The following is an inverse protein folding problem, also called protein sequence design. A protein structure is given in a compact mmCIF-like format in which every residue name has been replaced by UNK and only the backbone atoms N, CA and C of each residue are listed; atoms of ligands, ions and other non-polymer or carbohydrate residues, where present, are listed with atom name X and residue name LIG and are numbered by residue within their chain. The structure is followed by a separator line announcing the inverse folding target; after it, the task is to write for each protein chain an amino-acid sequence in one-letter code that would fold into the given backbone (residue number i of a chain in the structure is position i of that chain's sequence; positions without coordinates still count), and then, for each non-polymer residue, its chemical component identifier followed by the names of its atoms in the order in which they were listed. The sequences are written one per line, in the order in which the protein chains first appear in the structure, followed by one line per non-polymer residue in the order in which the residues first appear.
data_IF_032778610867
#
_entry.id   IF_032778610867
#
_cell.length_a   1.000
_cell.length_b   1.000
_cell.length_c   1.000
_cell.angle_alpha   90.00
_cell.angle_beta   90.00
_cell.angle_gamma   90.00
#
_symmetry.space_group_name_H-M   'P 1'
#
loop_
_entity.id
_entity.type
_entity.pdbx_description
1 polymer ?
#
# COMPACT_ATOMS: atom_id res chain seq x y z
N UNK A 1 -31.61 44.91 -62.30
CA UNK A 1 -32.19 44.15 -60.95
C UNK A 1 -30.82 44.79 -60.23
N UNK A 2 -31.18 45.16 -58.93
CA UNK A 2 -30.39 45.68 -57.99
C UNK A 2 -30.32 44.43 -56.88
N UNK A 3 -29.10 43.74 -56.57
CA UNK A 3 -28.59 42.49 -55.30
C UNK A 3 -28.21 43.91 -54.39
N UNK A 4 -29.40 43.47 -53.10
CA UNK A 4 -28.76 43.67 -52.11
C UNK A 4 -28.17 43.48 -51.00
N UNK A 5 -26.37 43.12 -51.53
CA UNK A 5 -25.60 42.38 -50.56
C UNK A 5 -24.99 43.22 -49.86
N UNK A 6 -24.81 43.15 -48.20
CA UNK A 6 -24.23 43.58 -47.03
C UNK A 6 -23.55 43.04 -46.61
N UNK A 7 -22.51 43.51 -47.09
CA UNK A 7 -20.99 42.66 -46.41
C UNK A 7 -20.45 43.15 -44.94
N UNK A 8 -21.08 42.20 -43.88
CA UNK A 8 -20.69 42.27 -42.62
C UNK A 8 -19.26 41.17 -42.10
N UNK A 9 -18.79 42.69 -41.35
CA UNK A 9 -17.16 41.75 -41.14
C UNK A 9 -17.87 40.44 -39.64
N UNK A 10 -17.81 39.63 -39.91
CA UNK A 10 -17.95 38.59 -38.20
C UNK A 10 -16.79 37.85 -38.20
N UNK A 11 -16.42 37.86 -36.70
CA UNK A 11 -15.85 37.06 -36.09
C UNK A 11 -15.94 35.76 -35.46
N UNK A 12 -15.44 34.70 -36.22
CA UNK A 12 -15.69 32.92 -35.57
C UNK A 12 -15.24 32.52 -34.33
N UNK A 13 -15.59 32.01 -33.40
CA UNK A 13 -14.85 30.85 -32.91
C UNK A 13 -15.61 29.61 -32.74
N UNK A 14 -14.65 28.63 -32.93
CA UNK A 14 -14.91 27.38 -32.64
C UNK A 14 -15.03 27.11 -31.29
N UNK A 15 -16.30 25.86 -30.72
CA UNK A 15 -16.57 25.06 -29.63
C UNK A 15 -15.49 24.10 -29.59
N UNK A 16 -15.23 23.64 -28.41
CA UNK A 16 -14.91 22.08 -27.97
C UNK A 16 -15.41 20.85 -28.67
N UNK A 17 -16.74 21.07 -29.92
CA UNK A 17 -16.98 20.65 -30.40
C UNK A 17 -17.22 20.28 -32.00
N UNK A 18 -16.38 21.45 -32.29
CA UNK A 18 -16.27 21.83 -33.63
C UNK A 18 -17.60 22.85 -34.54
N UNK A 19 -18.37 22.84 -33.52
CA UNK A 19 -19.34 23.76 -33.83
C UNK A 19 -19.00 25.57 -34.11
N UNK A 20 -19.19 26.04 -34.84
CA UNK A 20 -18.81 27.64 -35.43
C UNK A 20 -20.07 28.29 -34.73
N UNK A 21 -19.80 28.81 -33.87
CA UNK A 21 -20.93 30.18 -33.52
C UNK A 21 -20.09 31.49 -33.43
N UNK A 22 -21.36 31.91 -34.08
CA UNK A 22 -21.02 34.11 -34.73
C UNK A 22 -20.72 34.50 -33.20
N UNK A 23 -20.09 35.32 -33.39
CA UNK A 23 -19.62 36.08 -31.77
C UNK A 23 -19.76 37.35 -32.23
N UNK A 24 -20.83 37.97 -31.63
CA UNK A 24 -21.04 39.68 -31.32
C UNK A 24 -20.89 40.22 -32.91
N UNK A 25 -21.29 40.61 -33.40
CA UNK A 25 -21.70 41.60 -34.62
C UNK A 25 -22.15 42.99 -34.02
N UNK A 26 -20.78 43.81 -34.11
CA UNK A 26 -20.89 45.27 -33.78
C UNK A 26 -21.61 46.06 -34.45
N UNK A 27 -22.83 46.65 -34.12
CA UNK A 27 -23.72 47.60 -35.23
C UNK A 27 -22.61 49.14 -34.78
N UNK A 28 -22.44 48.80 -36.44
CA UNK A 28 -21.83 50.64 -36.35
C UNK A 28 -22.99 52.06 -36.39
N UNK A 29 -22.84 52.80 -35.35
CA UNK A 29 -24.07 53.43 -34.91
C UNK A 29 -23.51 54.29 -33.79
N UNK A 30 -22.91 55.31 -33.81
CA UNK A 30 -22.83 56.81 -32.84
C UNK A 30 -22.13 55.78 -31.43
N UNK A 31 -21.12 57.10 -31.00
CA UNK A 31 -19.94 57.10 -30.18
C UNK A 31 -20.80 56.75 -28.85
N UNK A 32 -20.31 55.82 -27.69
CA UNK A 32 -20.20 56.13 -26.19
C UNK A 32 -19.27 55.13 -25.67
N UNK A 33 -18.62 55.09 -24.40
CA UNK A 33 -16.86 54.38 -24.16
C UNK A 33 -17.33 53.57 -23.24
N UNK A 34 -16.19 53.16 -23.43
CA UNK A 34 -15.65 51.74 -22.15
C UNK A 34 -16.56 51.31 -20.78
N UNK A 35 -17.33 50.57 -21.20
CA UNK A 35 -18.28 49.64 -20.58
C UNK A 35 -18.12 48.73 -20.55
N UNK A 36 -17.57 47.96 -19.18
CA UNK A 36 -18.08 46.73 -18.88
C UNK A 36 -17.05 45.26 -19.37
N UNK A 37 -16.00 45.48 -18.57
CA UNK A 37 -14.85 44.28 -17.94
C UNK A 37 -16.06 43.23 -17.68
N UNK A 38 -15.92 42.31 -18.27
CA UNK A 38 -16.76 41.35 -17.66
C UNK A 38 -16.48 39.95 -16.51
N UNK A 39 -17.62 39.85 -15.82
CA UNK A 39 -17.60 39.49 -14.41
C UNK A 39 -16.87 37.89 -14.71
N UNK A 40 -17.35 37.20 -15.97
CA UNK A 40 -17.05 35.81 -16.64
C UNK A 40 -15.79 35.59 -16.21
N UNK A 41 -14.73 36.38 -16.74
CA UNK A 41 -13.14 36.19 -16.35
C UNK A 41 -12.74 36.01 -14.71
N UNK A 42 -13.16 36.91 -13.65
CA UNK A 42 -13.30 36.72 -12.47
C UNK A 42 -13.48 35.53 -11.88
N UNK A 43 -14.87 34.94 -12.54
CA UNK A 43 -14.99 33.51 -11.57
C UNK A 43 -14.25 32.58 -12.24
N UNK A 44 -13.13 32.51 -13.39
CA UNK A 44 -12.75 31.01 -13.92
C UNK A 44 -11.28 31.40 -12.83
N UNK A 45 -10.53 32.90 -12.74
CA UNK A 45 -9.29 32.73 -11.74
C UNK A 45 -9.66 32.60 -10.34
N UNK A 46 -10.75 32.69 -10.01
CA UNK A 46 -11.36 32.36 -8.54
C UNK A 46 -11.65 30.43 -8.61
N UNK A 47 -12.05 29.83 -9.63
CA UNK A 47 -12.15 28.38 -10.03
C UNK A 47 -10.85 27.93 -9.99
N UNK A 48 -9.43 28.33 -10.38
CA UNK A 48 -8.46 27.68 -10.72
C UNK A 48 -8.01 28.01 -9.53
N UNK A 49 -8.01 28.96 -8.90
CA UNK A 49 -7.23 29.16 -7.15
C UNK A 49 -8.18 28.35 -6.33
N UNK A 50 -9.19 27.76 -6.28
CA UNK A 50 -10.13 27.42 -5.67
C UNK A 50 -9.74 25.36 -5.72
N UNK A 51 -9.30 25.07 -7.13
CA UNK A 51 -8.82 23.69 -7.70
C UNK A 51 -7.63 24.04 -7.30
N UNK A 52 -6.47 24.92 -7.36
CA UNK A 52 -5.11 24.52 -7.09
C UNK A 52 -5.17 24.64 -5.15
N UNK A 53 -5.95 25.31 -4.21
CA UNK A 53 -5.88 25.06 -2.82
C UNK A 53 -6.82 23.43 -2.59
N UNK A 54 -7.50 22.61 -3.72
CA UNK A 54 -7.84 21.29 -2.97
C UNK A 54 -6.75 20.43 -3.22
N UNK A 55 -6.05 20.94 -4.91
CA UNK A 55 -4.93 20.16 -5.22
C UNK A 55 -3.51 19.63 -3.86
N UNK A 56 -3.54 21.14 -3.45
CA UNK A 56 -2.55 21.53 -2.64
C UNK A 56 -2.92 20.48 -1.39
N UNK A 57 -4.14 20.60 -0.78
CA UNK A 57 -4.64 20.05 0.33
C UNK A 57 -4.60 18.57 0.46
N UNK A 58 -5.28 18.18 -0.84
CA UNK A 58 -4.98 16.39 -1.12
C UNK A 58 -3.45 15.71 -1.23
N UNK A 59 -2.43 17.02 -1.43
CA UNK A 59 -1.13 16.62 -1.90
C UNK A 59 -0.52 16.58 -0.62
N UNK A 60 -0.99 17.59 0.43
CA UNK A 60 -0.46 17.62 2.14
C UNK A 60 -1.23 16.22 2.68
N UNK A 61 -2.47 15.73 2.70
CA UNK A 61 -3.17 14.72 3.04
C UNK A 61 -1.93 13.69 2.43
N UNK A 62 -1.92 13.42 1.34
CA UNK A 62 -1.45 12.28 0.94
C UNK A 62 0.01 11.68 1.72
N UNK A 63 0.53 12.82 1.46
CA UNK A 63 2.22 12.72 1.87
C UNK A 63 2.19 12.53 3.32
N UNK A 64 1.13 13.21 4.41
CA UNK A 64 1.07 12.53 5.79
C UNK A 64 0.73 11.27 5.44
N UNK A 65 -0.28 11.26 5.05
CA UNK A 65 -0.70 9.37 4.78
C UNK A 65 0.34 8.86 4.70
N UNK A 66 1.33 8.94 3.91
CA UNK A 66 2.34 8.03 3.24
C UNK A 66 3.05 7.61 4.69
N UNK A 67 3.79 8.57 5.11
CA UNK A 67 4.28 8.99 6.50
C UNK A 67 4.22 7.65 7.36
N UNK A 68 2.92 8.26 7.50
CA UNK A 68 2.02 7.44 8.82
C UNK A 68 1.84 5.94 8.63
N UNK A 69 2.08 5.70 7.11
CA UNK A 69 1.88 4.29 6.86
C UNK A 69 3.19 3.77 7.06
N UNK A 70 4.09 4.22 6.67
CA UNK A 70 5.63 3.81 6.59
C UNK A 70 6.13 4.26 7.97
N UNK A 71 5.56 4.69 8.91
CA UNK A 71 6.00 4.63 9.95
C UNK A 71 5.32 3.40 10.83
N UNK A 72 4.17 2.89 10.39
CA UNK A 72 3.09 1.97 10.95
C UNK A 72 3.80 1.03 10.59
N UNK A 73 4.37 0.32 9.56
CA UNK A 73 5.08 -0.52 8.67
C UNK A 73 6.60 -0.74 9.57
N UNK A 74 7.03 0.49 9.71
CA UNK A 74 8.26 0.43 10.91
C UNK A 74 8.49 -0.08 11.93
N UNK A 75 7.05 0.46 12.80
CA UNK A 75 7.06 -0.09 14.39
C UNK A 75 6.43 -1.40 14.14
N UNK A 76 5.83 -1.88 12.98
CA UNK A 76 5.14 -3.78 12.76
C UNK A 76 6.57 -4.61 12.77
N UNK A 77 7.31 -3.96 11.93
CA UNK A 77 8.36 -4.53 11.44
C UNK A 77 9.11 -4.79 12.83
N UNK A 78 9.84 -4.26 13.79
CA UNK A 78 10.37 -4.07 14.82
C UNK A 78 9.54 -4.55 15.84
N UNK A 79 8.27 -4.85 16.21
CA UNK A 79 7.80 -5.65 17.22
C UNK A 79 7.71 -7.06 16.54
N UNK A 80 7.36 -7.25 15.29
CA UNK A 80 7.91 -8.56 14.70
C UNK A 80 8.86 -8.76 15.10
N UNK A 81 10.02 -8.43 14.32
CA UNK A 81 11.63 -8.79 14.80
C UNK A 81 12.04 -9.52 16.28
N UNK A 82 11.42 -8.19 17.30
CA UNK A 82 11.56 -8.37 18.50
C UNK A 82 10.79 -9.61 19.10
N UNK A 83 9.47 -10.11 18.69
CA UNK A 83 8.75 -11.08 19.07
C UNK A 83 9.52 -12.31 18.52
N UNK A 84 9.65 -12.62 16.84
CA UNK A 84 10.46 -13.86 16.58
C UNK A 84 11.56 -13.76 17.46
N UNK A 85 12.78 -12.67 17.74
CA UNK A 85 14.18 -13.03 18.30
C UNK A 85 13.77 -13.62 19.68
N UNK A 86 12.90 -13.60 20.43
CA UNK A 86 12.24 -13.49 22.36
C UNK A 86 11.78 -15.42 21.70
N UNK A 87 10.91 -15.57 20.80
CA UNK A 87 10.56 -16.90 20.38
C UNK A 87 11.56 -17.88 20.17
N UNK A 88 12.80 -17.41 19.16
CA UNK A 88 13.23 -18.49 18.93
C UNK A 88 14.50 -18.43 19.96
N UNK A 89 15.05 -18.00 20.83
CA UNK A 89 15.38 -17.78 22.22
C UNK A 89 14.84 -18.74 23.12
N UNK A 90 13.66 -18.89 22.97
CA UNK A 90 12.96 -19.65 24.26
C UNK A 90 12.89 -21.01 23.39
N UNK A 91 12.66 -20.97 22.06
CA UNK A 91 12.39 -22.31 20.88
C UNK A 91 14.38 -23.15 21.54
N UNK A 92 14.73 -22.55 21.41
CA UNK A 92 16.67 -22.93 21.83
C UNK A 92 17.12 -23.54 22.76
N UNK A 93 16.66 -22.28 24.20
CA UNK A 93 16.35 -22.66 25.45
C UNK A 93 15.37 -24.49 25.62
N UNK A 94 14.45 -24.65 25.32
CA UNK A 94 13.60 -25.68 25.64
C UNK A 94 14.46 -26.81 24.52
N UNK A 95 15.02 -26.53 23.01
CA UNK A 95 15.31 -27.94 22.65
C UNK A 95 17.01 -28.46 23.32
N UNK A 96 17.20 -27.25 24.25
CA UNK A 96 18.39 -27.96 24.51
C UNK A 96 18.55 -28.88 26.08
N UNK A 97 17.21 -28.16 26.88
CA UNK A 97 16.51 -28.91 27.72
C UNK A 97 16.08 -30.37 27.12
N UNK A 98 15.46 -30.51 26.04
CA UNK A 98 14.82 -31.71 25.55
C UNK A 98 16.11 -32.81 25.59
N UNK A 99 16.89 -32.12 24.74
CA UNK A 99 18.19 -32.84 24.73
C UNK A 99 18.99 -33.38 25.87
N UNK A 100 19.46 -32.14 26.56
CA UNK A 100 19.71 -33.39 28.11
C UNK A 100 19.07 -34.48 28.37
N UNK A 101 17.57 -34.24 28.44
CA UNK A 101 16.49 -35.44 28.86
C UNK A 101 16.39 -36.38 28.12
N UNK A 102 16.65 -36.52 26.87
CA UNK A 102 16.74 -37.70 26.06
C UNK A 102 18.30 -38.34 26.20
N UNK A 103 19.49 -37.14 26.08
CA UNK A 103 20.33 -38.37 26.90
C UNK A 103 20.29 -38.97 28.04
N UNK A 104 19.57 -38.15 28.84
CA UNK A 104 19.48 -39.15 29.99
C UNK A 104 18.91 -40.34 30.05
N UNK A 105 17.84 -40.00 29.36
CA UNK A 105 16.76 -41.20 28.86
C UNK A 105 17.44 -42.08 28.21
N UNK A 106 18.52 -42.13 26.84
CA UNK A 106 19.80 -43.04 26.35
C UNK A 106 20.37 -43.61 27.30
N UNK A 107 20.92 -43.24 28.28
CA UNK A 107 21.58 -43.76 29.15
C UNK A 107 20.90 -45.03 30.22
N UNK A 108 19.50 -44.43 30.83
CA UNK A 108 18.59 -45.52 30.94
C UNK A 108 18.49 -46.49 30.34
N UNK A 109 17.86 -46.37 29.01
CA UNK A 109 17.45 -47.53 28.11
C UNK A 109 18.64 -48.48 27.98
N UNK A 110 19.71 -47.53 27.69
CA UNK A 110 21.55 -48.44 27.31
C UNK A 110 21.35 -49.28 28.83
N UNK A 111 21.09 -49.25 29.87
CA UNK A 111 21.32 -49.80 31.25
C UNK A 111 20.21 -51.09 31.10
N UNK A 112 19.29 -50.58 31.16
CA UNK A 112 17.56 -51.69 30.66
C UNK A 112 18.02 -52.36 29.84
N UNK A 113 18.55 -51.97 28.46
CA UNK A 113 18.67 -53.00 26.99
C UNK A 113 19.70 -54.09 27.82
N UNK A 114 21.11 -53.34 28.71
CA UNK A 114 22.24 -54.55 28.95
C UNK A 114 21.74 -55.41 30.23
N UNK A 115 20.27 -55.09 30.95
CA UNK A 115 19.98 -55.44 32.25
C UNK A 115 19.13 -57.19 31.36
N UNK A 116 18.40 -56.18 30.75
CA UNK A 116 17.67 -57.33 29.46
C UNK A 116 18.57 -58.22 28.70
N UNK A 117 19.60 -58.02 28.39
CA UNK A 117 20.45 -59.15 27.50
C UNK A 117 21.09 -60.00 28.25
N UNK A 118 21.64 -59.51 30.02
CA UNK A 118 21.93 -60.23 30.68
C UNK A 118 20.86 -61.64 31.33
N UNK A 119 19.79 -61.09 31.13
CA UNK A 119 18.73 -62.19 31.58
C UNK A 119 18.57 -63.35 30.40
N UNK A 120 18.36 -62.57 29.03
CA UNK A 120 18.12 -63.28 27.86
C UNK A 120 19.30 -64.49 28.09
N UNK A 121 20.79 -63.89 28.07
CA UNK A 121 21.73 -65.35 28.10
C UNK A 121 21.16 -66.18 28.97
N UNK A 122 20.86 -66.04 30.44
CA UNK A 122 20.55 -66.91 31.59
C UNK A 122 19.76 -67.61 30.95
N UNK A 123 18.48 -67.41 30.47
CA UNK A 123 17.37 -67.81 30.04
C UNK A 123 17.79 -69.09 28.59
N UNK A 124 18.80 -68.24 27.52
CA UNK A 124 19.44 -69.23 26.57
C UNK A 124 20.20 -70.45 27.49
N UNK A 125 20.89 -70.12 27.97
CA UNK A 125 21.87 -71.12 28.87
C UNK A 125 20.62 -72.41 29.44
N UNK A 126 19.52 -72.22 29.83
CA UNK A 126 18.91 -73.06 30.09
C UNK A 126 18.02 -73.38 29.24
N UNK A 127 17.53 -72.80 28.44
CA UNK A 127 16.66 -73.63 26.83
C UNK A 127 17.58 -74.91 25.95
N UNK A 128 19.27 -74.48 26.12
CA UNK A 128 20.49 -75.02 25.85
C UNK A 128 20.36 -76.72 26.70
N UNK A 129 20.17 -76.46 27.79
CA UNK A 129 20.16 -78.12 28.84
C UNK A 129 18.92 -78.91 28.95
N UNK A 130 18.03 -78.21 28.66
CA UNK A 130 16.26 -78.85 28.40
C UNK A 130 16.32 -79.65 26.87
N UNK A 131 17.14 -79.77 26.15
CA UNK A 131 17.74 -80.40 24.68
C UNK A 131 18.38 -81.71 24.52
#
# INVERSE_FOLDING_TARGET
MGSNNSTRRVSFEADENDNVTVVKGIRAGEELPAITCLPAFRLEEERTKAQAQVQQEVQRMLEAERVAAQESIRQALLKERVTAEDDRLRAQFYAQQLEEREQELRKQDAFYKEQLAKLEERVDVYTLIDH
#
